data_IF_674736792711
#
_entry.id   IF_674736792711
#
_cell.length_a   1.000
_cell.length_b   1.000
_cell.length_c   1.000
_cell.angle_alpha   90.00
_cell.angle_beta   90.00
_cell.angle_gamma   90.00
#
_symmetry.space_group_name_H-M   'P 1'
#
loop_
_entity.id
_entity.type
_entity.pdbx_description
1 polymer ?
#
# COMPACT_ATOMS: atom_id res chain seq x y z
N UNK A 1 -9.20 30.61 15.58
CA UNK A 1 -10.04 29.19 15.97
C UNK A 1 -9.46 27.75 15.64
N UNK A 2 -9.06 26.99 16.63
CA UNK A 2 -8.37 25.74 15.67
C UNK A 2 -9.88 24.89 14.91
N UNK A 3 -9.60 24.81 13.86
CA UNK A 3 -10.49 23.79 13.06
C UNK A 3 -10.30 22.30 13.09
N UNK A 4 -11.68 21.91 14.13
CA UNK A 4 -11.10 20.65 14.20
C UNK A 4 -10.81 19.39 13.13
N UNK A 5 -10.35 18.58 13.44
CA UNK A 5 -9.62 17.48 12.38
C UNK A 5 -10.82 16.48 11.95
N UNK A 6 -11.01 16.35 11.04
CA UNK A 6 -12.18 15.09 10.57
C UNK A 6 -11.28 13.94 9.87
N UNK A 7 -11.46 12.88 10.90
CA UNK A 7 -10.47 11.77 10.77
C UNK A 7 -11.53 10.47 10.03
N UNK A 8 -13.21 11.15 10.19
CA UNK A 8 -13.75 9.77 10.57
C UNK A 8 -14.02 9.64 8.61
N UNK A 9 -14.09 8.09 8.08
CA UNK A 9 -14.03 7.90 7.14
C UNK A 9 -13.30 7.99 6.24
N UNK A 10 -11.75 8.12 6.73
CA UNK A 10 -10.76 8.46 5.91
C UNK A 10 -9.11 7.46 6.50
N UNK A 11 -8.66 7.13 5.16
CA UNK A 11 -7.40 6.54 5.60
C UNK A 11 -6.23 7.39 5.62
N UNK A 12 -5.33 6.40 6.23
CA UNK A 12 -4.41 7.49 7.19
C UNK A 12 -3.42 6.67 7.14
N UNK A 13 -2.14 6.95 7.53
CA UNK A 13 -1.03 6.66 7.74
C UNK A 13 -0.40 6.78 9.47
N UNK A 14 0.10 6.22 9.84
CA UNK A 14 0.57 5.83 11.22
C UNK A 14 2.23 6.47 10.71
N UNK A 15 2.77 8.08 12.27
CA UNK A 15 3.74 7.80 12.00
C UNK A 15 4.33 7.26 13.21
N UNK A 16 5.80 7.66 13.23
CA UNK A 16 6.59 6.45 13.73
C UNK A 16 6.43 5.87 15.30
N UNK A 17 5.58 6.69 16.12
CA UNK A 17 5.15 6.46 17.75
C UNK A 17 4.00 5.73 17.67
N UNK A 18 2.96 6.00 16.68
CA UNK A 18 2.23 5.30 16.17
C UNK A 18 2.52 3.88 15.40
N UNK A 19 2.95 3.98 14.72
CA UNK A 19 3.28 2.26 14.26
C UNK A 19 4.01 1.66 15.44
N UNK A 20 4.83 2.50 16.39
CA UNK A 20 5.28 1.37 17.59
C UNK A 20 4.31 0.92 18.49
N UNK A 21 3.37 2.34 18.85
CA UNK A 21 2.47 1.42 19.76
C UNK A 21 1.35 0.51 19.31
N UNK A 22 1.11 0.89 17.77
CA UNK A 22 0.19 -0.31 17.23
C UNK A 22 0.86 -1.70 16.96
N UNK A 23 2.28 -2.03 17.54
CA UNK A 23 2.94 -3.21 17.27
C UNK A 23 2.73 -4.02 16.06
N UNK A 24 2.29 -3.27 14.61
CA UNK A 24 1.96 -3.92 13.31
C UNK A 24 2.29 -2.83 11.96
N UNK A 25 3.32 -3.31 11.01
CA UNK A 25 3.85 -3.01 9.87
C UNK A 25 2.73 -2.36 9.22
N UNK A 26 1.66 -2.21 8.71
CA UNK A 26 0.77 -2.05 7.83
C UNK A 26 0.51 -1.00 7.79
N UNK A 27 0.83 -0.93 6.13
CA UNK A 27 1.09 0.80 5.29
C UNK A 27 -0.24 1.83 5.60
N UNK A 28 -1.00 1.13 5.54
CA UNK A 28 -2.49 2.02 5.80
C UNK A 28 -3.18 1.94 6.41
N UNK A 29 -4.35 2.54 7.24
CA UNK A 29 -5.66 2.14 7.98
C UNK A 29 -6.53 2.99 7.66
N UNK A 30 -7.82 2.49 8.01
CA UNK A 30 -9.20 3.07 7.58
C UNK A 30 -9.60 3.99 8.79
N UNK A 31 -9.90 4.87 8.95
CA UNK A 31 -10.98 5.40 10.18
C UNK A 31 -12.20 4.73 10.55
N UNK A 32 -12.49 4.09 11.54
CA UNK A 32 -13.91 3.57 11.68
C UNK A 32 -14.58 3.93 12.33
N UNK A 33 -13.42 4.64 13.56
CA UNK A 33 -14.50 5.47 14.56
C UNK A 33 -13.65 6.62 14.96
N UNK A 34 -14.31 7.93 15.24
CA UNK A 34 -12.92 9.22 15.54
C UNK A 34 -14.38 9.44 16.24
N UNK A 35 -13.76 9.95 17.53
CA UNK A 35 -13.97 10.80 19.20
C UNK A 35 -13.00 12.01 19.41
N UNK A 36 -13.55 13.11 18.29
CA UNK A 36 -12.66 14.50 18.54
C UNK A 36 -12.47 14.93 20.13
N UNK A 37 -13.32 14.42 21.22
CA UNK A 37 -13.46 14.90 22.42
C UNK A 37 -12.06 14.26 22.85
N UNK A 38 -11.83 12.82 22.84
CA UNK A 38 -10.79 12.02 23.54
C UNK A 38 -9.75 11.94 22.59
N UNK A 39 -9.36 13.06 21.60
CA UNK A 39 -8.36 12.51 19.86
C UNK A 39 -7.78 11.14 19.95
N UNK A 40 -9.06 10.53 19.99
CA UNK A 40 -9.54 8.69 19.62
C UNK A 40 -9.68 8.07 18.79
N UNK A 41 -9.00 7.48 18.08
CA UNK A 41 -9.59 6.81 16.76
C UNK A 41 -9.16 5.26 17.02
N UNK A 42 -10.43 4.98 16.07
CA UNK A 42 -10.59 3.26 16.17
C UNK A 42 -9.96 2.92 14.78
N UNK A 43 -9.26 1.64 14.46
CA UNK A 43 -8.44 1.64 12.81
C UNK A 43 -8.59 0.36 12.91
N UNK A 44 -9.08 -0.07 11.47
CA UNK A 44 -9.13 -0.89 10.69
C UNK A 44 -8.15 -1.19 9.82
N UNK A 45 -7.00 -1.75 9.70
CA UNK A 45 -5.73 -2.02 8.61
C UNK A 45 -6.61 -2.43 7.69
N UNK A 46 -5.30 -2.14 6.59
CA UNK A 46 -5.50 -2.08 5.06
C UNK A 46 -4.41 -3.21 4.05
N UNK A 47 -4.96 -3.91 3.41
CA UNK A 47 -4.01 -5.03 2.95
C UNK A 47 -4.37 -5.10 1.38
N UNK A 48 -3.60 -5.15 0.65
CA UNK A 48 -3.44 -5.39 -0.71
C UNK A 48 -4.07 -6.73 -1.15
N UNK A 49 -5.26 -6.80 -1.79
CA UNK A 49 -6.09 -7.71 -2.54
C UNK A 49 -6.07 -7.76 -4.20
N UNK A 50 -4.75 -8.24 -4.41
CA UNK A 50 -4.50 -8.00 -5.79
C UNK A 50 -4.66 -6.50 -6.82
N UNK A 51 -4.70 -6.89 -7.79
CA UNK A 51 -4.64 -5.06 -8.68
C UNK A 51 -5.93 -5.08 -9.48
N UNK A 52 -6.20 -3.49 -10.10
CA UNK A 52 -7.09 -3.69 -10.65
C UNK A 52 -6.98 -3.83 -11.84
N UNK A 53 -8.16 -4.13 -13.01
CA UNK A 53 -7.95 -4.70 -14.14
C UNK A 53 -8.50 -3.46 -15.71
N UNK A 54 -8.64 -3.72 -16.28
CA UNK A 54 -8.88 -2.78 -17.25
C UNK A 54 -10.23 -2.21 -17.20
N UNK A 55 -10.76 -3.04 -16.08
CA UNK A 55 -12.30 -1.81 -16.32
C UNK A 55 -12.46 -1.21 -15.08
N UNK A 56 -11.23 -0.86 -14.77
CA UNK A 56 -11.12 0.59 -14.13
C UNK A 56 -9.56 1.27 -14.67
N UNK A 57 -9.39 1.87 -16.09
CA UNK A 57 -8.64 2.61 -16.89
C UNK A 57 -7.84 3.39 -16.31
N UNK A 58 -8.15 4.10 -15.00
CA UNK A 58 -7.51 5.12 -14.49
C UNK A 58 -6.46 4.39 -13.46
N UNK A 59 -7.01 3.20 -12.77
CA UNK A 59 -6.21 2.48 -11.49
C UNK A 59 -5.72 1.19 -12.08
N UNK A 60 -5.62 0.59 -13.68
CA UNK A 60 -5.31 -0.29 -14.42
C UNK A 60 -3.72 -0.76 -13.80
N UNK A 61 -3.85 -1.88 -13.37
CA UNK A 61 -2.17 -2.51 -13.01
C UNK A 61 -1.75 -1.54 -11.36
N UNK A 62 -2.47 -0.84 -10.93
CA UNK A 62 -2.31 -0.39 -9.53
C UNK A 62 -2.87 -1.34 -8.53
N UNK A 63 -2.35 -1.06 -7.16
CA UNK A 63 -2.94 -2.40 -5.96
C UNK A 63 -3.94 -1.89 -5.49
N UNK A 64 -5.18 -2.84 -5.46
CA UNK A 64 -6.78 -2.90 -4.62
C UNK A 64 -6.46 -3.13 -3.08
N UNK A 65 -6.59 -2.07 -2.41
CA UNK A 65 -6.58 -1.99 -0.84
C UNK A 65 -8.16 -2.23 -0.60
N UNK A 66 -7.95 -3.39 0.39
CA UNK A 66 -9.31 -3.52 1.36
C UNK A 66 -9.14 -3.99 2.82
N UNK A 67 -9.92 -3.45 3.36
CA UNK A 67 -10.30 -4.23 4.85
C UNK A 67 -9.54 -5.16 5.34
N UNK A 68 -8.85 -5.47 6.38
CA UNK A 68 -8.70 -6.84 6.69
C UNK A 68 -9.89 -7.24 7.82
N UNK A 69 -10.27 -8.31 7.07
CA UNK A 69 -11.73 -8.85 8.17
C UNK A 69 -11.53 -9.03 9.59
N UNK A 70 -13.18 -8.38 9.85
CA UNK A 70 -12.83 -8.11 11.52
C UNK A 70 -12.47 -9.92 12.21
N UNK A 71 -12.76 -10.68 11.63
CA UNK A 71 -12.58 -12.01 12.35
C UNK A 71 -11.10 -11.99 12.85
N UNK A 72 -10.00 -11.69 11.79
CA UNK A 72 -8.87 -11.34 12.63
C UNK A 72 -8.09 -10.65 13.47
N UNK A 73 -9.45 -9.85 14.31
CA UNK A 73 -9.21 -8.64 15.28
C UNK A 73 -7.98 -7.96 15.27
N UNK A 74 -7.54 -7.46 14.28
CA UNK A 74 -6.45 -6.45 13.67
C UNK A 74 -6.14 -5.15 14.07
N UNK A 75 -7.69 -4.75 14.40
CA UNK A 75 -8.38 -3.43 14.67
C UNK A 75 -7.40 -2.92 15.91
N UNK A 76 -6.83 -1.11 15.80
CA UNK A 76 -5.99 -0.71 16.93
C UNK A 76 -6.52 0.34 17.18
N UNK A 77 -6.62 0.70 18.65
CA UNK A 77 -7.17 2.13 19.39
C UNK A 77 -5.92 2.87 19.31
N UNK A 78 -6.04 4.02 18.48
CA UNK A 78 -4.99 4.93 19.03
C UNK A 78 -5.38 6.36 19.56
N UNK A 79 -4.34 7.16 19.31
CA UNK A 79 -4.52 8.65 19.36
C UNK A 79 -4.57 9.52 18.03
N UNK A 80 -5.69 9.78 18.08
CA UNK A 80 -5.64 10.78 16.37
C UNK A 80 -4.58 11.81 16.32
N UNK A 81 -3.55 12.28 17.09
CA UNK A 81 -2.28 12.70 17.04
C UNK A 81 -1.75 11.98 15.76
N UNK A 82 -1.30 10.75 16.10
CA UNK A 82 -0.40 9.86 15.28
C UNK A 82 -0.53 9.62 13.64
N UNK A 83 -2.12 10.07 13.26
CA UNK A 83 -2.47 10.13 11.93
C UNK A 83 -2.68 10.60 11.48
N UNK A 84 -1.97 11.06 10.09
CA UNK A 84 -1.64 11.33 8.95
C UNK A 84 -2.64 10.76 7.98
N UNK A 85 -4.06 12.10 7.07
CA UNK A 85 -4.55 11.62 6.46
C UNK A 85 -4.02 11.34 4.84
N UNK A 86 -3.86 10.51 4.64
CA UNK A 86 -3.83 10.15 3.05
C UNK A 86 -4.59 10.82 1.98
N UNK A 87 -4.17 11.81 1.10
CA UNK A 87 -4.97 12.73 0.22
C UNK A 87 -5.54 11.89 -0.88
N UNK A 88 -4.69 11.21 -1.45
CA UNK A 88 -4.78 10.46 -2.89
C UNK A 88 -5.73 9.51 -2.44
N UNK A 89 -6.72 9.39 -2.12
CA UNK A 89 -7.49 8.37 -2.23
C UNK A 89 -8.88 8.31 -3.04
N UNK A 90 -9.04 7.11 -3.46
CA UNK A 90 -10.47 6.73 -4.62
C UNK A 90 -11.34 5.57 -3.84
N UNK A 91 -11.81 5.68 -3.09
CA UNK A 91 -13.12 4.63 -3.38
C UNK A 91 -13.60 4.12 -4.22
N UNK A 92 -13.74 2.86 -4.67
CA UNK A 92 -13.69 2.25 -6.35
C UNK A 92 -15.16 1.69 -6.69
N UNK A 93 -16.13 0.60 -5.41
CA UNK A 93 -16.71 0.36 -5.53
C UNK A 93 -18.36 1.14 -4.91
N UNK A 94 -18.07 2.19 -3.82
CA UNK A 94 -19.06 2.52 -3.70
C UNK A 94 -20.12 2.27 -2.58
N UNK A 95 -19.53 1.32 -1.91
CA UNK A 95 -20.52 0.35 -0.72
C UNK A 95 -20.59 1.65 0.44
N UNK A 96 -21.75 1.12 1.04
CA UNK A 96 -22.45 1.52 1.83
C UNK A 96 -21.04 0.98 3.23
N UNK A 97 -21.59 -0.28 3.32
CA UNK A 97 -20.16 -1.15 4.19
C UNK A 97 -19.14 -0.75 3.85
N UNK A 98 -17.95 -0.33 4.48
CA UNK A 98 -16.57 -0.32 4.05
C UNK A 98 -15.68 -1.99 3.88
N UNK A 99 -16.19 -2.77 5.16
CA UNK A 99 -15.69 -4.13 4.57
C UNK A 99 -15.65 -4.41 3.50
N UNK A 100 -16.98 -3.98 2.22
CA UNK A 100 -16.93 -4.44 1.07
C UNK A 100 -15.96 -3.78 -0.17
N UNK A 101 -15.42 -2.37 0.28
CA UNK A 101 -15.24 -1.01 -0.51
C UNK A 101 -13.90 -1.71 -0.72
N UNK A 102 -13.63 -0.56 -1.95
CA UNK A 102 -11.55 -1.27 -2.27
C UNK A 102 -11.18 0.15 -2.79
N UNK A 103 -10.06 0.46 -2.09
CA UNK A 103 -9.44 1.81 -2.49
C UNK A 103 -8.48 1.72 -3.44
N UNK A 104 -7.88 2.72 -4.03
CA UNK A 104 -6.80 3.40 -4.89
C UNK A 104 -6.34 3.89 -4.45
N UNK A 105 -5.66 4.06 -3.92
CA UNK A 105 -3.89 4.83 -3.28
C UNK A 105 -2.68 5.37 -4.04
N UNK A 106 -2.63 6.77 -3.96
CA UNK A 106 -2.32 7.45 -4.56
C UNK A 106 -0.59 7.25 -4.85
N UNK A 107 -0.29 6.45 -3.92
CA UNK A 107 1.04 6.72 -3.66
C UNK A 107 2.46 5.87 -4.66
N UNK A 108 1.99 5.46 -5.28
CA UNK A 108 2.85 4.77 -5.84
C UNK A 108 3.10 5.80 -7.90
N UNK A 109 3.91 6.80 -7.58
CA UNK A 109 4.10 7.53 -9.13
C UNK A 109 4.47 9.22 -9.06
N UNK A 110 4.90 9.98 -9.13
CA UNK A 110 5.21 11.22 -9.77
C UNK A 110 4.12 11.61 -10.51
N UNK A 111 3.81 12.69 -10.29
CA UNK A 111 2.52 13.02 -11.01
C UNK A 111 3.07 13.86 -12.40
N UNK A 112 3.55 13.41 -13.37
CA UNK A 112 4.28 13.94 -14.87
C UNK A 112 3.67 13.44 -16.10
N UNK A 113 2.83 12.35 -15.50
CA UNK A 113 1.53 11.59 -16.74
C UNK A 113 0.59 12.21 -17.41
N UNK A 114 0.04 13.14 -16.00
CA UNK A 114 -1.21 13.56 -16.99
C UNK A 114 -1.32 15.29 -16.94
N UNK A 115 -0.75 15.43 -17.61
CA UNK A 115 -0.75 16.59 -18.12
C UNK A 115 -1.20 16.83 -19.52
N UNK A 116 -3.11 16.85 -19.10
CA UNK A 116 -3.96 17.77 -20.51
C UNK A 116 -3.18 18.14 -21.44
N UNK A 117 -3.72 16.77 -21.90
CA UNK A 117 -4.31 17.49 -23.53
C UNK A 117 -5.68 17.59 -23.76
N UNK A 118 -6.27 18.79 -23.68
CA UNK A 118 -7.16 19.35 -24.13
C UNK A 118 -6.84 20.12 -25.41
N UNK A 119 -8.42 19.89 -26.18
CA UNK A 119 -8.42 20.10 -27.31
C UNK A 119 -8.27 21.38 -28.06
N UNK A 120 -7.61 22.03 -29.24
CA UNK A 120 -8.28 22.56 -30.45
C UNK A 120 -7.43 21.87 -31.90
N UNK A 121 -8.77 22.27 -32.33
CA UNK A 121 -8.24 21.21 -33.77
C UNK A 121 -8.33 22.12 -34.80
N UNK A 122 -7.21 21.70 -35.36
CA UNK A 122 -7.58 21.68 -37.17
C UNK A 122 -6.75 21.07 -38.00
N UNK A 123 -8.01 20.18 -38.94
CA UNK A 123 -7.21 19.61 -40.06
C UNK A 123 -6.11 20.25 -40.53
N UNK A 124 -5.17 19.58 -41.57
CA UNK A 124 -4.85 19.83 -42.72
C UNK A 124 -3.78 18.30 -43.13
N UNK A 125 -4.03 17.49 -43.79
CA UNK A 125 -3.52 16.24 -44.00
C UNK A 125 -2.10 17.02 -45.42
N UNK A 126 -0.73 16.09 -45.26
CA UNK A 126 0.01 16.17 -46.24
C UNK A 126 0.53 14.44 -46.27
N UNK A 127 0.26 13.77 -47.14
CA UNK A 127 1.07 12.48 -47.47
C UNK A 127 2.37 13.23 -47.82
N UNK A 128 3.05 12.13 -47.62
CA UNK A 128 4.71 11.47 -48.87
C UNK A 128 5.42 10.22 -48.12
N UNK A 129 5.85 9.62 -48.88
CA UNK A 129 6.62 8.33 -49.10
C UNK A 129 7.94 8.35 -48.61
N UNK A 130 8.73 7.26 -48.68
CA UNK A 130 10.00 6.63 -48.53
C UNK A 130 11.16 7.43 -47.94
N UNK A 131 12.43 6.53 -47.52
CA UNK A 131 12.48 4.86 -47.84
C UNK A 131 13.93 5.42 -46.55
N UNK A 132 14.86 3.85 -46.33
CA UNK A 132 15.89 3.80 -46.42
C UNK A 132 16.43 3.99 -44.84
N UNK A 133 16.55 3.05 -44.54
CA UNK A 133 18.12 2.43 -44.03
C UNK A 133 18.75 3.16 -42.89
N UNK A 134 18.80 2.03 -42.03
CA UNK A 134 20.52 1.64 -41.11
C UNK A 134 19.89 0.66 -40.32
N UNK A 135 20.20 -0.31 -40.38
CA UNK A 135 20.52 -1.43 -39.53
C UNK A 135 22.06 -1.06 -37.64
N UNK A 136 20.95 -1.73 -37.18
CA UNK A 136 22.28 -1.85 -36.15
C UNK A 136 21.51 -3.18 -35.01
N UNK A 137 22.12 -4.09 -35.66
CA UNK A 137 21.81 -5.51 -34.66
C UNK A 137 21.94 -5.51 -32.98
N UNK A 138 21.14 -5.38 -32.22
CA UNK A 138 21.55 -5.88 -30.72
C UNK A 138 21.36 -7.61 -30.44
N UNK A 139 22.30 -8.13 -30.11
CA UNK A 139 21.69 -9.63 -30.28
C UNK A 139 21.37 -10.14 -29.02
N UNK A 140 20.72 -10.99 -28.92
CA UNK A 140 20.08 -11.75 -27.60
C UNK A 140 21.10 -12.09 -27.07
N UNK A 141 21.62 -12.03 -25.62
CA UNK A 141 21.36 -13.01 -24.47
C UNK A 141 21.16 -13.42 -23.76
N UNK A 142 20.29 -14.84 -23.80
CA UNK A 142 19.66 -15.50 -22.81
C UNK A 142 20.63 -16.50 -22.30
N UNK A 143 20.93 -16.77 -21.44
CA UNK A 143 21.57 -18.03 -20.61
C UNK A 143 21.48 -18.11 -19.07
N UNK A 144 21.14 -18.36 -18.30
CA UNK A 144 21.03 -19.57 -17.41
C UNK A 144 22.05 -19.13 -16.51
N UNK A 145 21.54 -18.68 -15.33
CA UNK A 145 22.47 -19.06 -13.58
C UNK A 145 21.94 -19.73 -12.90
N UNK A 146 22.41 -21.43 -13.30
CA UNK A 146 22.48 -22.80 -12.29
C UNK A 146 23.88 -22.82 -11.88
N UNK A 147 23.94 -22.83 -10.57
CA UNK A 147 24.97 -22.96 -9.81
C UNK A 147 24.39 -22.83 -8.48
N UNK A 148 23.51 -24.20 -7.70
CA UNK A 148 23.52 -24.74 -6.76
C UNK A 148 24.98 -25.23 -6.17
N UNK A 149 25.46 -25.32 -5.21
CA UNK A 149 26.54 -26.37 -4.42
C UNK A 149 26.85 -25.64 -2.92
N UNK A 150 26.07 -27.06 -2.47
CA UNK A 150 25.87 -27.58 -1.02
C UNK A 150 27.63 -27.05 -0.49
N UNK A 151 27.60 -26.53 0.55
CA UNK A 151 28.89 -27.40 1.50
C UNK A 151 28.28 -27.35 2.80
N UNK A 152 28.26 -28.09 3.76
CA UNK A 152 27.84 -28.61 5.30
C UNK A 152 29.17 -27.85 5.46
N UNK A 153 29.11 -27.23 7.07
CA UNK A 153 29.87 -28.06 8.43
C UNK A 153 29.22 -27.31 9.56
N UNK A 154 27.88 -27.80 10.38
CA UNK A 154 28.29 -28.68 11.15
C UNK A 154 28.74 -27.70 12.04
N UNK A 155 28.44 -27.15 13.30
CA UNK A 155 28.86 -27.16 14.67
C UNK A 155 27.52 -26.91 15.72
N UNK A 156 27.37 -28.05 16.52
CA UNK A 156 26.96 -28.20 17.91
C UNK A 156 27.79 -27.19 18.73
N UNK A 157 26.53 -26.31 19.74
CA UNK A 157 26.76 -26.61 21.27
C UNK A 157 25.13 -26.22 21.59
N UNK A 158 24.96 -27.43 23.08
CA UNK A 158 24.62 -27.75 23.80
C UNK A 158 24.37 -26.32 24.67
N UNK A 159 23.77 -25.03 25.39
CA UNK A 159 23.58 -25.60 27.06
C UNK A 159 22.75 -25.13 27.20
N UNK A 160 21.73 -26.12 27.85
CA UNK A 160 20.71 -26.14 28.74
C UNK A 160 20.61 -25.34 30.29
N UNK A 161 20.30 -24.07 30.42
CA UNK A 161 19.69 -23.87 31.87
C UNK A 161 18.50 -23.46 32.25
N UNK A 162 18.31 -24.70 33.28
CA UNK A 162 17.55 -24.66 34.39
C UNK A 162 16.97 -23.31 34.68
N UNK A 163 15.06 -23.66 34.76
CA UNK A 163 14.06 -22.65 35.81
C UNK A 163 14.63 -23.29 37.10
N UNK A 164 14.61 -22.19 37.67
CA UNK A 164 14.63 -22.49 39.46
C UNK A 164 13.16 -21.97 39.98
N UNK A 165 12.00 -23.09 40.32
CA UNK A 165 11.00 -22.49 40.97
C UNK A 165 11.47 -22.56 42.65
N UNK A 166 11.10 -21.10 43.40
CA UNK A 166 11.89 -21.27 44.67
C UNK A 166 10.44 -21.00 45.32
N UNK A 167 9.80 -22.47 45.31
CA UNK A 167 8.91 -22.13 46.68
C UNK A 167 9.23 -22.01 47.62
N UNK A 168 8.91 -21.37 48.76
CA UNK A 168 9.46 -21.90 50.55
C UNK A 168 9.10 -20.60 50.82
N UNK A 169 7.65 -21.01 51.80
CA UNK A 169 7.25 -20.78 53.09
C UNK A 169 6.87 -19.27 53.88
#
# INVERSE_FOLDING_TARGET
>A
EIKPRNLFNKIVKLNSEGMAEAGCDYKYYYVLTYLPDLQWVHLGPLVTNGFFGDDKPKANGRSKWALVPESENKEVDLTANYCTIVKQVRAMKRTVDADDEEWDIGDTLPASIWSTRKSEGKEEGVSCATDERMSNDCELSTSVLSTQDNLLDKQTDSVQRTIQFGEML
#
